data_IF_389862956518
#
_entry.id   IF_389862956518
#
_cell.length_a   1.000
_cell.length_b   1.000
_cell.length_c   1.000
_cell.angle_alpha   90.00
_cell.angle_beta   90.00
_cell.angle_gamma   90.00
#
_symmetry.space_group_name_H-M   'P 1'
#
loop_
_entity.id
_entity.type
_entity.pdbx_description
1 polymer ?
#
# COMPACT_ATOMS: atom_id res chain seq x y z
N UNK A 1 27.88 8.73 5.10
CA UNK A 1 26.54 8.98 4.98
C UNK A 1 26.95 10.16 3.78
N UNK A 2 27.29 11.09 3.70
CA UNK A 2 26.91 11.73 2.24
C UNK A 2 26.64 11.73 1.03
N UNK A 3 27.45 10.06 0.80
CA UNK A 3 27.08 9.18 -0.52
C UNK A 3 25.71 9.15 -0.84
N UNK A 4 25.40 8.14 0.85
CA UNK A 4 24.17 7.70 0.46
C UNK A 4 23.16 8.56 0.85
N UNK A 5 22.84 9.65 1.55
CA UNK A 5 21.88 10.94 1.08
C UNK A 5 21.59 11.55 0.22
N UNK A 6 23.11 11.73 -0.56
CA UNK A 6 22.73 12.25 -2.08
C UNK A 6 21.68 11.37 -2.95
N UNK A 7 22.42 9.95 -2.99
CA UNK A 7 21.87 8.91 -3.48
C UNK A 7 19.96 8.95 -3.90
N UNK A 8 20.17 9.02 -2.17
CA UNK A 8 18.11 8.94 -2.29
C UNK A 8 17.67 9.93 -2.39
N UNK A 9 18.34 11.48 -2.00
CA UNK A 9 17.98 12.64 -2.47
C UNK A 9 17.84 12.68 -3.72
N UNK A 10 18.82 12.32 -5.11
CA UNK A 10 18.51 11.81 -6.39
C UNK A 10 17.33 11.23 -6.98
N UNK A 11 16.92 10.08 -6.26
CA UNK A 11 16.08 9.17 -6.25
C UNK A 11 14.51 9.86 -5.87
N UNK A 12 14.49 10.54 -4.96
CA UNK A 12 13.66 11.19 -4.10
C UNK A 12 13.02 12.35 -4.67
N UNK A 13 13.95 13.16 -5.51
CA UNK A 13 13.35 13.81 -6.75
C UNK A 13 13.17 13.48 -8.11
N UNK A 14 13.46 12.59 -8.75
CA UNK A 14 12.96 12.14 -9.80
C UNK A 14 11.78 11.25 -9.26
N UNK A 15 11.53 10.78 -8.06
CA UNK A 15 10.02 9.76 -7.78
C UNK A 15 8.97 11.43 -7.69
N UNK A 16 9.79 12.71 -7.04
CA UNK A 16 8.38 13.89 -6.92
C UNK A 16 8.13 14.47 -8.17
N UNK A 17 9.10 14.43 -9.07
CA UNK A 17 9.13 14.78 -10.80
C UNK A 17 8.05 13.81 -11.17
N UNK A 18 7.95 12.51 -11.38
CA UNK A 18 6.75 11.73 -11.68
C UNK A 18 5.84 11.60 -10.92
N UNK A 19 5.68 12.08 -9.39
CA UNK A 19 4.58 11.76 -8.92
C UNK A 19 3.38 13.09 -9.56
N UNK A 20 3.81 14.68 -9.15
CA UNK A 20 3.59 15.75 -9.69
C UNK A 20 2.91 15.37 -11.56
N UNK A 21 3.21 14.48 -12.26
CA UNK A 21 2.64 13.71 -13.76
C UNK A 21 1.96 13.12 -13.59
N UNK A 22 2.18 11.54 -13.08
CA UNK A 22 1.08 10.69 -12.79
C UNK A 22 1.43 9.73 -11.43
N UNK A 23 0.34 9.32 -10.88
CA UNK A 23 0.34 8.63 -9.60
C UNK A 23 0.98 7.36 -10.25
N UNK A 24 0.98 6.71 -11.47
CA UNK A 24 1.20 5.22 -11.81
C UNK A 24 2.56 5.72 -12.74
N UNK A 25 3.43 6.69 -12.67
CA UNK A 25 4.74 6.83 -13.39
C UNK A 25 5.61 6.60 -12.39
N UNK A 26 4.97 7.16 -10.74
CA UNK A 26 6.01 6.97 -9.52
C UNK A 26 5.93 5.95 -9.24
N UNK A 27 4.26 5.13 -9.40
CA UNK A 27 4.60 3.25 -9.08
C UNK A 27 5.28 2.98 -9.69
N UNK A 28 5.47 2.68 -10.94
CA UNK A 28 6.52 2.00 -11.82
C UNK A 28 8.21 2.79 -11.66
N UNK A 29 8.15 3.85 -11.32
CA UNK A 29 9.41 4.14 -10.84
C UNK A 29 10.04 3.22 -9.67
N UNK A 30 8.58 3.50 -8.72
CA UNK A 30 9.09 2.51 -7.11
C UNK A 30 9.33 0.69 -7.23
N UNK A 31 8.60 0.52 -8.42
CA UNK A 31 8.60 -1.15 -8.40
C UNK A 31 9.88 -1.24 -9.08
N UNK A 32 9.97 -0.25 -10.24
CA UNK A 32 11.94 -0.81 -10.98
C UNK A 32 12.81 -0.32 -10.03
N UNK A 33 13.29 0.58 -9.08
CA UNK A 33 14.07 0.46 -8.09
C UNK A 33 13.97 -0.01 -7.13
N UNK A 34 13.03 -0.57 -6.42
CA UNK A 34 12.83 -1.98 -5.42
C UNK A 34 13.79 -1.56 -4.30
N UNK A 35 13.80 -0.32 -3.95
CA UNK A 35 14.36 0.92 -2.74
C UNK A 35 13.44 0.74 -1.89
N UNK A 36 13.48 0.12 -0.34
CA UNK A 36 12.74 0.11 0.56
C UNK A 36 12.86 1.79 1.33
N UNK A 37 13.90 2.23 1.76
CA UNK A 37 14.02 3.93 2.06
C UNK A 37 13.29 4.58 0.80
N UNK A 38 13.73 4.51 -0.49
CA UNK A 38 12.74 5.61 -1.30
C UNK A 38 11.28 5.35 -1.04
N UNK A 39 10.74 4.19 -1.34
CA UNK A 39 9.36 3.58 -0.72
C UNK A 39 9.10 4.54 0.59
N UNK A 40 10.05 4.06 1.68
CA UNK A 40 9.38 4.08 3.18
C UNK A 40 9.12 6.10 2.98
N UNK A 41 10.12 6.85 2.74
CA UNK A 41 9.46 8.26 2.22
C UNK A 41 8.36 8.54 1.31
N UNK A 42 8.37 7.95 0.48
CA UNK A 42 7.29 7.98 -0.47
C UNK A 42 5.80 7.46 -0.18
N UNK A 43 5.67 6.70 0.31
CA UNK A 43 4.68 5.73 0.35
C UNK A 43 3.81 6.65 1.65
N UNK A 44 4.28 7.62 2.69
CA UNK A 44 3.40 8.28 3.38
C UNK A 44 2.60 10.06 2.42
N UNK A 45 2.99 9.95 1.51
CA UNK A 45 2.71 11.15 0.50
C UNK A 45 1.20 10.12 -0.11
N UNK A 46 1.68 9.02 -1.03
CA UNK A 46 0.86 7.76 -0.93
C UNK A 46 -0.51 8.09 -0.74
N UNK A 47 0.12 7.46 0.60
CA UNK A 47 -1.15 6.85 1.85
C UNK A 47 -1.90 8.76 1.92
N UNK A 48 -1.52 9.72 2.17
CA UNK A 48 -2.47 11.10 2.35
C UNK A 48 -2.94 11.22 1.16
N UNK A 49 -3.04 11.31 -0.34
CA UNK A 49 -3.33 11.40 -1.36
C UNK A 49 -4.38 10.04 -1.15
N UNK A 50 -4.55 9.29 -0.43
CA UNK A 50 -5.74 8.82 -0.21
C UNK A 50 -6.82 8.99 0.12
N UNK A 51 -5.99 9.56 1.66
CA UNK A 51 -6.94 9.87 2.54
C UNK A 51 -7.30 11.08 2.15
N UNK A 52 -7.19 11.57 1.39
CA UNK A 52 -7.66 13.55 0.95
C UNK A 52 -8.81 13.17 -0.53
N UNK A 53 -9.15 11.87 -1.03
CA UNK A 53 -10.32 11.43 -1.82
C UNK A 53 -9.90 11.91 -3.25
N UNK A 54 -8.28 12.37 -3.36
CA UNK A 54 -8.34 12.83 -4.68
C UNK A 54 -7.80 11.75 -5.74
N UNK A 55 -8.84 11.93 -7.03
CA UNK A 55 -8.57 10.80 -7.94
C UNK A 55 -6.99 10.17 -8.97
N UNK A 56 -6.31 10.52 -8.05
CA UNK A 56 -4.85 10.30 -8.67
C UNK A 56 -4.84 9.04 -8.30
N UNK A 57 -5.19 8.48 -7.05
CA UNK A 57 -4.38 6.87 -7.41
C UNK A 57 -5.50 5.72 -7.70
N UNK A 58 -5.41 5.23 -8.40
CA UNK A 58 -6.52 4.20 -8.50
C UNK A 58 -6.13 2.97 -8.26
N UNK A 59 -7.35 1.87 -7.66
CA UNK A 59 -6.91 0.61 -7.41
C UNK A 59 -5.84 -0.14 -7.64
N UNK A 60 -5.46 -0.25 -9.03
CA UNK A 60 -4.78 -0.93 -10.05
C UNK A 60 -3.57 -0.39 -9.18
N UNK A 61 -3.09 0.52 -9.36
CA UNK A 61 -1.84 1.27 -8.50
C UNK A 61 -1.40 1.02 -7.09
N UNK A 62 -2.08 0.51 -6.46
CA UNK A 62 -2.57 -0.35 -5.29
C UNK A 62 -2.37 -1.48 -5.08
N UNK A 63 -2.72 -2.75 -6.58
CA UNK A 63 -2.40 -3.52 -6.66
C UNK A 63 -0.92 -3.69 -7.01
N UNK A 64 -0.25 -2.94 -7.74
CA UNK A 64 1.06 -2.78 -8.32
C UNK A 64 2.15 -2.45 -6.86
N UNK A 65 1.44 -1.87 -6.33
CA UNK A 65 2.35 -1.21 -5.10
C UNK A 65 2.38 -2.46 -3.58
N UNK A 66 1.10 -3.05 -3.67
CA UNK A 66 1.37 -3.96 -2.39
C UNK A 66 2.39 -5.25 -2.10
N UNK A 67 3.06 -5.18 -3.71
CA UNK A 67 4.10 -6.27 -2.75
C UNK A 67 5.34 -5.52 -2.38
N UNK A 68 5.32 -4.53 -3.06
CA UNK A 68 6.81 -4.11 -1.87
C UNK A 68 6.37 -3.47 -1.05
N UNK A 69 5.17 -3.40 -0.32
CA UNK A 69 4.69 -2.80 1.23
C UNK A 69 4.71 -4.08 1.43
N UNK A 70 4.42 -5.67 1.40
CA UNK A 70 4.15 -6.49 1.94
C UNK A 70 6.28 -6.98 2.51
N UNK A 71 6.94 -6.44 1.44
CA UNK A 71 8.26 -6.73 1.39
C UNK A 71 8.70 -6.22 3.08
N UNK A 72 8.50 -4.39 2.86
CA UNK A 72 8.89 -3.70 3.68
C UNK A 72 7.91 -3.90 5.17
N UNK A 73 6.81 -4.77 5.43
CA UNK A 73 6.14 -5.20 6.41
C UNK A 73 6.62 -6.32 6.90
N UNK A 74 7.89 -6.96 6.25
CA UNK A 74 8.90 -8.20 6.75
C UNK A 74 10.33 -7.02 7.21
N UNK A 75 10.18 -5.95 7.71
CA UNK A 75 11.67 -5.44 7.86
C UNK A 75 11.60 -5.26 9.03
N UNK A 76 12.97 -5.36 9.90
CA UNK A 76 12.89 -4.75 11.22
C UNK A 76 13.52 -3.53 11.96
N UNK A 77 12.88 -2.93 10.88
CA UNK A 77 12.45 -1.19 11.26
C UNK A 77 11.05 -1.11 11.77
N UNK A 78 10.68 -0.72 13.01
CA UNK A 78 9.35 -0.48 13.00
C UNK A 78 8.59 0.65 12.69
N UNK A 79 9.47 1.82 11.77
CA UNK A 79 8.94 3.25 11.38
C UNK A 79 8.48 2.91 9.70
N UNK A 80 9.31 1.48 9.22
CA UNK A 80 9.12 0.71 8.24
C UNK A 80 7.45 -0.04 8.28
N UNK A 81 7.71 -0.59 9.08
CA UNK A 81 6.15 -1.51 9.69
C UNK A 81 5.30 -0.36 9.79
N UNK A 82 5.26 0.47 10.75
CA UNK A 82 4.07 1.47 10.66
C UNK A 82 3.77 2.50 9.75
N UNK A 83 4.44 2.88 8.57
CA UNK A 83 4.83 3.67 7.35
C UNK A 83 3.45 2.15 6.10
N UNK A 84 4.25 0.98 6.12
CA UNK A 84 3.49 0.37 5.28
C UNK A 84 2.24 -0.12 6.34
N UNK A 85 2.21 -0.24 7.26
CA UNK A 85 0.51 -0.55 8.25
C UNK A 85 -0.31 0.34 7.56
N UNK A 86 -0.23 1.45 7.74
CA UNK A 86 -0.62 2.82 8.01
C UNK A 86 -1.14 2.87 6.53
N UNK A 87 -0.52 2.59 5.50
CA UNK A 87 -1.27 2.25 3.82
C UNK A 87 -2.03 1.59 3.61
N UNK A 88 -1.75 0.28 4.11
CA UNK A 88 -2.62 -1.11 4.08
C UNK A 88 -3.85 -0.67 4.68
N UNK A 89 -3.78 -0.13 5.95
CA UNK A 89 -5.12 0.52 6.33
C UNK A 89 -6.06 1.19 5.65
N UNK A 90 -5.32 2.64 5.24
CA UNK A 90 -5.87 3.46 4.45
C UNK A 90 -6.60 2.76 2.94
N UNK A 91 -5.84 2.45 2.33
CA UNK A 91 -6.37 0.99 1.26
C UNK A 91 -7.52 0.54 1.78
N UNK A 92 -7.49 -0.48 2.92
CA UNK A 92 -8.85 -1.30 3.20
C UNK A 92 -9.35 -0.11 3.54
N UNK A 93 -9.83 0.74 4.29
CA UNK A 93 -10.72 2.17 4.59
C UNK A 93 -11.31 2.59 3.32
N UNK A 94 -10.45 3.23 2.31
CA UNK A 94 -10.77 3.50 0.52
C UNK A 94 -11.84 2.82 0.19
N UNK A 95 -11.37 1.51 -0.06
CA UNK A 95 -12.07 0.76 -1.18
C UNK A 95 -13.31 -0.45 -0.29
N UNK A 96 -13.14 -0.14 0.99
CA UNK A 96 -13.91 -0.92 1.87
C UNK A 96 -15.11 -0.83 1.12
N UNK A 97 -16.15 -0.02 0.78
CA UNK A 97 -17.88 -0.83 -0.13
C UNK A 97 -17.58 -1.47 -1.35
N UNK A 98 -16.22 -1.80 -2.16
CA UNK A 98 -15.92 -2.52 -3.00
C UNK A 98 -15.61 -3.93 -2.46
N UNK A 99 -14.58 -3.47 -1.73
CA UNK A 99 -14.07 -5.05 -1.29
C UNK A 99 -14.67 -5.91 -0.67
N UNK A 100 -15.67 -5.35 0.30
CA UNK A 100 -16.79 -6.11 0.88
C UNK A 100 -18.07 -6.51 0.34
N UNK A 101 -18.24 -5.55 -0.98
CA UNK A 101 -19.24 -6.23 -2.25
C UNK A 101 -18.99 -7.79 -2.39
N UNK A 102 -20.18 -8.78 -1.86
CA UNK A 102 -20.60 -9.43 -2.24
C UNK A 102 -20.94 -9.95 -3.66
N UNK A 103 -19.79 -9.88 -4.74
CA UNK A 103 -20.19 -10.57 -6.23
C UNK A 103 -21.45 -10.37 -6.95
N UNK A 104 -21.93 -8.93 -6.92
CA UNK A 104 -23.61 -8.65 -7.57
C UNK A 104 -22.78 -7.28 -8.55
N UNK A 105 -22.00 -7.82 -9.33
CA UNK A 105 -21.52 -7.15 -10.40
C UNK A 105 -22.61 -6.82 -11.31
N UNK A 106 -23.10 -5.68 -12.13
CA UNK A 106 -23.48 -5.73 -13.03
C UNK A 106 -22.61 -5.33 -14.04
N UNK A 107 -22.87 -5.75 -15.51
CA UNK A 107 -21.91 -6.11 -16.20
C UNK A 107 -20.66 -4.39 -16.63
N UNK A 108 -21.30 -3.34 -16.21
CA UNK A 108 -20.53 -2.15 -17.03
C UNK A 108 -18.85 -1.94 -16.84
N UNK A 109 -18.61 -2.13 -16.16
CA UNK A 109 -17.05 -1.72 -15.64
C UNK A 109 -15.96 -2.85 -14.86
N UNK A 110 -15.41 -3.41 -16.08
CA UNK A 110 -14.76 -4.62 -16.23
C UNK A 110 -13.09 -4.29 -15.63
N UNK A 111 -12.09 -3.30 -15.65
CA UNK A 111 -11.08 -3.32 -15.38
C UNK A 111 -11.00 -3.02 -14.22
N UNK A 112 -11.80 -2.81 -13.14
CA UNK A 112 -11.85 -1.69 -11.74
C UNK A 112 -12.19 -2.89 -10.83
N UNK A 113 -13.32 -3.73 -11.06
CA UNK A 113 -13.76 -5.01 -10.87
C UNK A 113 -13.11 -5.85 -10.56
N UNK A 114 -11.94 -6.53 -11.26
CA UNK A 114 -10.96 -7.34 -11.66
C UNK A 114 -9.72 -6.95 -10.52
N UNK A 115 -9.15 -5.80 -10.75
CA UNK A 115 -8.36 -5.27 -9.68
C UNK A 115 -8.49 -5.20 -8.28
N UNK A 116 -9.81 -4.83 -8.36
CA UNK A 116 -10.97 -5.20 -6.76
C UNK A 116 -10.84 -6.44 -6.02
N UNK A 117 -10.92 -7.56 -6.87
CA UNK A 117 -10.62 -8.66 -6.89
C UNK A 117 -9.20 -9.82 -6.67
N UNK A 118 -8.47 -8.60 -7.38
CA UNK A 118 -6.90 -9.28 -7.10
C UNK A 118 -6.29 -8.34 -6.00
N UNK A 119 -7.54 -7.45 -5.76
CA UNK A 119 -6.50 -6.74 -4.60
C UNK A 119 -7.16 -7.06 -2.86
N UNK A 120 -8.10 -7.89 -3.04
CA UNK A 120 -8.92 -8.58 -2.12
C UNK A 120 -8.08 -9.82 -1.98
N UNK A 121 -7.93 -10.78 -3.28
CA UNK A 121 -6.35 -11.69 -2.59
C UNK A 121 -5.50 -11.44 -2.12
N UNK A 122 -5.12 -10.17 -2.71
CA UNK A 122 -3.31 -9.96 -2.06
C UNK A 122 -3.55 -9.99 -1.09
N UNK A 123 -4.63 -8.73 -0.07
CA UNK A 123 -4.70 -8.56 1.22
C UNK A 123 -4.91 -10.01 1.88
N UNK A 124 -5.37 -11.07 1.81
CA UNK A 124 -5.90 -12.18 2.04
C UNK A 124 -4.75 -12.59 2.11
N UNK A 125 -4.16 -13.12 0.85
CA UNK A 125 -2.78 -13.33 0.87
C UNK A 125 -1.94 -12.96 2.16
N UNK A 126 -1.79 -11.76 1.73
CA UNK A 126 -0.87 -10.68 3.41
C UNK A 126 -0.96 -11.15 4.26
N UNK A 127 -1.96 -11.26 5.01
CA UNK A 127 -2.39 -11.76 5.98
C UNK A 127 -2.08 -13.41 6.69
N UNK A 128 -2.69 -14.05 5.42
CA UNK A 128 -2.69 -15.51 6.02
C UNK A 128 -1.39 -15.66 6.27
N UNK A 129 -0.16 -15.51 5.68
CA UNK A 129 1.28 -15.95 5.58
C UNK A 129 1.90 -14.99 6.67
N UNK A 130 1.26 -13.80 7.12
CA UNK A 130 2.27 -12.43 7.67
C UNK A 130 2.09 -12.06 8.52
N UNK A 131 0.67 -12.78 9.63
CA UNK A 131 0.21 -11.88 10.62
C UNK A 131 1.07 -12.37 11.86
N UNK A 132 2.55 -12.26 12.27
CA UNK A 132 3.67 -12.28 13.01
C UNK A 132 3.02 -10.86 14.15
N UNK A 133 2.54 -9.73 13.02
CA UNK A 133 2.84 -8.72 13.45
C UNK A 133 1.46 -8.17 14.50
N UNK A 134 0.29 -8.84 14.18
CA UNK A 134 -0.96 -8.74 15.00
C UNK A 134 -0.54 -9.27 16.75
N UNK A 135 0.74 -9.95 17.22
CA UNK A 135 1.20 -10.40 18.27
C UNK A 135 1.85 -9.68 18.69
N UNK A 136 2.20 -8.56 18.72
CA UNK A 136 3.52 -7.88 18.43
C UNK A 136 3.25 -6.90 19.51
N UNK A 137 3.36 -6.63 20.94
CA UNK A 137 2.98 -5.64 21.86
C UNK A 137 2.85 -4.08 21.00
N UNK A 138 2.43 -3.01 21.64
CA UNK A 138 2.39 -1.73 20.91
C UNK A 138 1.55 -1.35 19.70
N UNK A 139 2.14 -0.17 19.51
CA UNK A 139 1.21 0.47 18.33
C UNK A 139 1.11 -0.24 17.23
N UNK A 140 2.04 -1.14 16.64
CA UNK A 140 2.36 -1.68 15.72
C UNK A 140 1.62 -3.01 15.06
N UNK A 141 1.26 -3.60 16.92
CA UNK A 141 0.69 -4.78 16.67
C UNK A 141 -0.94 -4.21 17.10
N UNK A 142 -1.37 -3.28 17.65
CA UNK A 142 -2.57 -2.92 17.52
C UNK A 142 -3.28 -2.65 16.13
N UNK A 143 -2.18 -1.69 15.40
CA UNK A 143 -2.60 -1.27 13.62
C UNK A 143 -2.84 -2.53 12.97
N UNK A 144 -1.93 -3.38 12.99
CA UNK A 144 -2.29 -4.80 12.54
C UNK A 144 -3.46 -5.91 12.91
N UNK A 145 -3.61 -5.98 14.40
CA UNK A 145 -5.06 -6.58 14.89
C UNK A 145 -5.92 -5.50 14.13
N UNK A 146 -6.38 -4.05 14.08
CA UNK A 146 -7.47 -3.96 13.21
C UNK A 146 -7.39 -3.74 11.78
N UNK A 147 -6.38 -4.46 11.27
CA UNK A 147 -6.45 -4.01 10.02
C UNK A 147 -6.70 -5.57 9.63
N UNK A 148 -6.07 -6.78 11.02
CA UNK A 148 -6.89 -8.11 11.01
C UNK A 148 -8.18 -8.36 10.76
N UNK A 149 -8.87 -7.67 11.80
CA UNK A 149 -10.62 -7.67 11.95
C UNK A 149 -11.27 -7.37 10.82
N UNK A 150 -10.61 -6.36 9.46
CA UNK A 150 -11.40 -6.09 8.64
C UNK A 150 -10.99 -7.30 7.55
N UNK A 151 -9.90 -7.57 7.35
CA UNK A 151 -9.63 -8.61 6.38
C UNK A 151 -10.20 -10.19 7.17
N UNK A 152 -10.70 -10.20 8.11
CA UNK A 152 -11.42 -11.43 8.79
C UNK A 152 -13.35 -11.02 8.19
N UNK A 153 -13.64 -9.99 8.22
CA UNK A 153 -14.92 -9.64 7.63
C UNK A 153 -14.88 -9.83 5.75
N UNK A 154 -13.75 -9.93 5.22
CA UNK A 154 -13.87 -10.33 3.50
C UNK A 154 -13.46 -11.45 3.43
N UNK A 155 -15.51 -12.08 3.37
CA UNK A 155 -15.41 -13.67 3.39
C UNK A 155 -15.83 -13.36 1.67
#
# INVERSE_FOLDING_TARGET
MAQVLFGRNLRLTVALTLWRRNAGELIAYLIRIQDTGVLADCLPVITKSLQDEKPWITIGCCVDLLPLVKNMLTSQYEEYLIVGLHWVQSVVKKWWPELSANNKSTPDSHSDDRNIQVMKQQLQELWEHGCHLSLVPGTTGEMARAIESFLSQLH
#
